data_IF_154430746808
#
_entry.id   IF_154430746808
#
_cell.length_a   1.000
_cell.length_b   1.000
_cell.length_c   1.000
_cell.angle_alpha   90.00
_cell.angle_beta   90.00
_cell.angle_gamma   90.00
#
_symmetry.space_group_name_H-M   'P 1'
#
loop_
_entity.id
_entity.type
_entity.pdbx_description
1 polymer ?
#
# COMPACT_ATOMS: atom_id res chain seq x y z
N UNK A 1 -32.82 11.19 -16.65
CA UNK A 1 -32.10 9.89 -17.08
C UNK A 1 -30.87 10.88 -17.30
N UNK A 2 -30.10 9.70 -17.25
CA UNK A 2 -28.03 10.46 -17.60
C UNK A 2 -28.09 10.55 -19.45
N UNK A 3 -27.79 12.17 -19.82
CA UNK A 3 -27.86 11.75 -20.92
C UNK A 3 -26.69 11.46 -21.03
N UNK A 4 -26.25 10.30 -21.61
CA UNK A 4 -25.01 10.09 -22.99
C UNK A 4 -23.96 11.02 -23.17
N UNK A 5 -22.95 10.79 -23.18
CA UNK A 5 -22.21 12.22 -23.55
C UNK A 5 -21.55 12.05 -25.34
N UNK A 6 -21.32 12.92 -26.07
CA UNK A 6 -20.72 12.59 -27.30
C UNK A 6 -19.72 11.24 -27.39
N UNK A 7 -19.26 10.96 -26.73
CA UNK A 7 -18.01 9.91 -26.04
C UNK A 7 -18.53 8.85 -26.13
N UNK A 8 -18.86 8.78 -25.81
CA UNK A 8 -20.15 7.38 -24.67
C UNK A 8 -21.32 6.56 -25.98
N UNK A 9 -21.07 7.49 -26.85
CA UNK A 9 -22.17 7.54 -28.13
C UNK A 9 -21.83 7.17 -29.27
N UNK A 10 -20.51 7.72 -28.95
CA UNK A 10 -19.21 6.73 -30.08
C UNK A 10 -18.95 5.55 -29.95
N UNK A 11 -18.47 5.24 -28.67
CA UNK A 11 -18.00 4.07 -27.85
C UNK A 11 -19.22 2.98 -27.93
N UNK A 12 -20.44 3.38 -28.35
CA UNK A 12 -21.34 2.19 -27.67
C UNK A 12 -21.32 2.28 -29.54
N UNK A 13 -21.96 2.86 -30.45
CA UNK A 13 -21.78 2.66 -31.78
C UNK A 13 -20.81 1.09 -31.52
N UNK A 14 -19.60 1.75 -31.85
CA UNK A 14 -18.79 1.06 -32.02
C UNK A 14 -18.54 -0.55 -31.78
N UNK A 15 -18.88 -0.35 -30.01
CA UNK A 15 -19.22 -1.89 -29.56
C UNK A 15 -20.37 -2.51 -30.14
N UNK A 16 -21.68 -2.01 -29.93
CA UNK A 16 -22.95 -2.82 -30.60
C UNK A 16 -22.45 -3.53 -32.15
N UNK A 17 -21.66 -3.17 -32.88
CA UNK A 17 -21.12 -3.60 -34.05
C UNK A 17 -20.57 -5.08 -33.95
N UNK A 18 -20.02 -5.26 -32.79
CA UNK A 18 -19.20 -6.39 -32.40
C UNK A 18 -20.12 -7.66 -32.18
N UNK A 19 -19.43 -9.00 -32.36
CA UNK A 19 -20.18 -9.91 -32.07
C UNK A 19 -20.19 -9.85 -30.88
N UNK A 20 -21.16 -11.03 -29.65
CA UNK A 20 -21.06 -10.89 -28.28
C UNK A 20 -20.45 -11.53 -27.49
N UNK A 21 -19.06 -12.33 -27.92
CA UNK A 21 -18.14 -12.83 -27.78
C UNK A 21 -17.06 -11.14 -27.31
N UNK A 22 -16.65 -10.63 -28.52
CA UNK A 22 -15.95 -9.79 -28.44
C UNK A 22 -16.47 -8.46 -27.03
N UNK A 23 -17.91 -8.00 -27.39
CA UNK A 23 -18.55 -7.13 -26.30
C UNK A 23 -18.01 -7.82 -25.06
N UNK A 24 -18.56 -9.13 -24.23
CA UNK A 24 -18.52 -9.71 -23.19
C UNK A 24 -16.49 -9.56 -22.98
N UNK A 25 -15.90 -9.51 -23.90
CA UNK A 25 -14.03 -9.39 -23.76
C UNK A 25 -14.29 -7.83 -23.32
N UNK A 26 -14.76 -7.09 -23.68
CA UNK A 26 -15.08 -5.93 -23.49
C UNK A 26 -15.04 -5.35 -22.08
N UNK A 27 -16.33 -6.01 -22.04
CA UNK A 27 -17.10 -5.56 -20.77
C UNK A 27 -15.88 -6.11 -19.07
N UNK A 28 -15.43 -7.35 -19.23
CA UNK A 28 -14.14 -7.61 -18.99
C UNK A 28 -13.14 -6.82 -18.58
N UNK A 29 -12.67 -6.43 -19.49
CA UNK A 29 -11.27 -5.61 -19.13
C UNK A 29 -11.74 -4.22 -19.24
N UNK A 30 -12.95 -3.58 -19.18
CA UNK A 30 -13.32 -2.65 -18.83
C UNK A 30 -13.76 -2.71 -17.14
N UNK A 31 -13.86 -3.82 -16.57
CA UNK A 31 -14.25 -4.23 -15.44
C UNK A 31 -12.55 -4.29 -14.65
N UNK A 32 -11.49 -5.00 -14.99
CA UNK A 32 -10.10 -5.07 -14.88
C UNK A 32 -9.59 -3.65 -14.75
N UNK A 33 -10.10 -2.32 -15.65
CA UNK A 33 -9.64 -1.31 -15.42
C UNK A 33 -10.31 -0.38 -14.48
N UNK A 34 -11.38 -0.57 -14.15
CA UNK A 34 -11.80 0.01 -13.00
C UNK A 34 -11.37 -0.40 -11.75
N UNK A 35 -11.27 -1.87 -11.66
CA UNK A 35 -11.10 -2.20 -10.40
C UNK A 35 -9.44 -2.24 -10.26
N UNK A 36 -8.77 -2.40 -10.63
CA UNK A 36 -7.27 -2.06 -10.69
C UNK A 36 -6.33 -0.88 -10.89
N UNK A 37 -7.24 -0.23 -11.68
CA UNK A 37 -6.89 1.62 -11.56
C UNK A 37 -7.29 2.37 -11.35
N UNK A 38 -8.88 2.32 -10.61
CA UNK A 38 -9.53 3.55 -10.81
C UNK A 38 -9.96 3.01 -9.13
N UNK A 39 -10.33 1.73 -8.69
CA UNK A 39 -10.97 1.36 -7.15
C UNK A 39 -10.06 1.36 -6.08
N UNK A 40 -8.35 1.59 -6.58
CA UNK A 40 -7.69 2.17 -5.57
C UNK A 40 -7.89 3.40 -4.86
N UNK A 41 -8.93 3.63 -3.81
CA UNK A 41 -8.08 5.39 -3.22
C UNK A 41 -6.72 4.10 -2.59
N UNK A 42 -5.46 5.03 -3.59
CA UNK A 42 -4.26 4.93 -2.68
C UNK A 42 -4.30 5.68 -0.92
N UNK A 43 -4.94 4.56 -0.16
CA UNK A 43 -4.83 5.00 1.25
C UNK A 43 -3.70 5.11 1.55
N UNK A 44 -3.33 6.58 1.88
CA UNK A 44 -2.21 6.95 2.13
C UNK A 44 -1.41 6.43 3.28
N UNK A 45 -1.26 5.22 3.26
CA UNK A 45 -0.35 4.67 4.27
C UNK A 45 0.46 5.07 4.39
N UNK A 46 1.40 6.20 4.86
CA UNK A 46 2.15 6.56 4.65
C UNK A 46 3.61 5.27 4.52
N UNK A 47 4.27 4.97 4.03
CA UNK A 47 5.54 4.44 4.19
C UNK A 47 6.04 4.20 5.57
N UNK A 48 6.04 4.77 6.35
CA UNK A 48 5.90 4.91 7.82
C UNK A 48 4.73 3.89 8.43
N UNK A 49 3.73 4.01 8.25
CA UNK A 49 2.30 3.09 8.47
C UNK A 49 2.63 1.60 8.40
N UNK A 50 3.13 1.67 6.74
CA UNK A 50 3.74 -0.01 6.53
C UNK A 50 4.72 -0.46 7.00
N UNK A 51 5.66 0.69 7.16
CA UNK A 51 7.07 0.03 8.09
C UNK A 51 6.65 -0.60 9.50
N UNK A 52 5.77 -0.02 10.05
CA UNK A 52 5.69 0.07 11.65
C UNK A 52 4.67 -1.00 11.76
N UNK A 53 3.85 -1.27 10.35
CA UNK A 53 2.99 -2.76 10.56
C UNK A 53 4.25 -3.59 10.07
N UNK A 54 5.59 -3.93 9.31
CA UNK A 54 6.04 -4.90 9.03
C UNK A 54 7.19 -5.00 10.49
N UNK A 55 7.58 -4.00 11.34
CA UNK A 55 7.75 -4.05 12.97
C UNK A 55 6.61 -4.28 13.59
N UNK A 56 7.08 -5.94 13.84
CA UNK A 56 6.40 -6.54 14.67
C UNK A 56 5.92 -5.89 15.60
N UNK A 57 4.71 -6.02 16.58
CA UNK A 57 4.34 -5.61 17.68
C UNK A 57 5.48 -5.94 18.95
N UNK A 58 6.60 -5.73 19.10
CA UNK A 58 7.24 -5.42 19.94
C UNK A 58 6.47 -5.07 21.80
N UNK A 59 6.31 -6.33 22.16
CA UNK A 59 5.32 -7.08 23.40
C UNK A 59 6.35 -6.58 24.28
N UNK A 60 6.77 -5.62 24.88
CA UNK A 60 7.46 -5.51 26.38
C UNK A 60 6.53 -5.60 27.67
N UNK A 61 6.44 -6.32 28.21
CA UNK A 61 5.44 -6.31 29.62
C UNK A 61 6.71 -5.95 30.22
N UNK A 62 7.99 -5.94 30.53
CA UNK A 62 8.75 -4.73 31.14
C UNK A 62 8.23 -3.86 31.35
N UNK A 63 8.70 -3.05 32.92
CA UNK A 63 8.70 -1.48 32.94
C UNK A 63 9.78 -1.46 32.38
N UNK A 64 8.95 0.67 31.97
CA UNK A 64 10.21 1.53 31.73
C UNK A 64 11.26 1.24 32.11
N UNK A 65 11.46 0.85 33.94
CA UNK A 65 12.51 1.10 34.60
C UNK A 65 13.56 -0.33 33.91
N UNK A 66 12.79 -1.66 34.20
CA UNK A 66 13.21 -3.04 33.50
C UNK A 66 13.90 -2.80 32.12
N UNK A 67 13.84 -1.88 31.13
CA UNK A 67 14.09 -1.94 29.63
C UNK A 67 15.33 -1.35 29.86
N UNK A 68 15.24 -0.01 30.62
CA UNK A 68 16.16 0.70 30.60
C UNK A 68 17.91 0.28 31.50
N UNK A 69 17.26 -0.37 32.39
CA UNK A 69 18.44 -1.20 33.11
C UNK A 69 19.17 -2.26 32.64
N UNK A 70 18.48 -2.96 31.56
CA UNK A 70 18.99 -4.10 30.40
C UNK A 70 19.80 -3.07 29.96
N UNK A 71 19.06 -2.24 29.29
CA UNK A 71 19.84 -1.19 27.48
C UNK A 71 21.00 -1.04 28.65
N UNK A 72 21.28 -0.40 30.32
CA UNK A 72 22.34 0.06 30.80
C UNK A 72 23.64 -0.69 31.07
N UNK A 73 22.90 -2.52 31.38
CA UNK A 73 23.51 -3.31 32.07
C UNK A 73 24.33 -4.18 30.83
N UNK A 74 23.46 -4.13 29.44
CA UNK A 74 24.33 -4.50 28.45
C UNK A 74 25.66 -3.94 27.89
N UNK A 75 25.27 -2.48 27.97
CA UNK A 75 26.03 -1.14 27.16
C UNK A 75 27.66 -2.06 27.96
N UNK A 76 28.69 -2.62 27.04
CA UNK A 76 30.19 -2.45 27.81
C UNK A 76 30.66 -0.89 27.31
N UNK A 77 30.65 -0.14 28.11
CA UNK A 77 31.47 0.89 28.00
C UNK A 77 32.86 0.64 27.35
N UNK A 78 32.72 0.41 26.26
CA UNK A 78 33.66 0.63 25.11
C UNK A 78 34.82 1.91 24.91
N UNK A 79 35.73 2.26 25.81
CA UNK A 79 36.64 3.78 25.25
C UNK A 79 36.54 3.57 24.13
N UNK A 80 36.10 4.34 23.56
CA UNK A 80 36.25 4.39 21.73
C UNK A 80 37.53 5.49 21.66
N UNK A 81 38.36 5.42 22.94
CA UNK A 81 39.36 6.68 22.71
C UNK A 81 40.50 6.31 23.40
N UNK A 82 40.76 4.74 23.67
CA UNK A 82 41.52 4.18 24.11
C UNK A 82 42.75 4.33 23.42
N UNK A 83 43.88 4.74 23.69
CA UNK A 83 45.25 5.31 22.96
C UNK A 83 44.98 5.18 21.65
N UNK A 84 45.09 6.78 21.03
CA UNK A 84 45.98 6.93 19.61
C UNK A 84 47.28 7.99 20.18
N UNK A 85 47.98 7.21 20.28
CA UNK A 85 49.78 6.80 21.03
C UNK A 85 50.28 6.23 20.70
#
# INVERSE_FOLDING_TARGET
>A
MQTMTTFEKEIFRDIRGLPPAMQKKIAHLVHLIRNEFISTPAVDVSATEEFLATCGKWKDDRSVDEQLHDLYSSRCSTERTGKAF
#
